data_IF_692519087056
#
_entry.id   IF_692519087056
#
_cell.length_a   1.000
_cell.length_b   1.000
_cell.length_c   1.000
_cell.angle_alpha   90.00
_cell.angle_beta   90.00
_cell.angle_gamma   90.00
#
_symmetry.space_group_name_H-M   'P 1'
#
loop_
_entity.id
_entity.type
_entity.pdbx_description
1 polymer ?
#
# COMPACT_ATOMS: atom_id res chain seq x y z
N UNK A 1 19.72 -12.25 -29.69
CA UNK A 1 18.75 -11.61 -28.51
C UNK A 1 19.02 -11.87 -27.15
N UNK A 2 18.57 -10.40 -27.14
CA UNK A 2 19.43 -9.42 -26.04
C UNK A 2 18.50 -9.65 -24.97
N UNK A 3 19.29 -10.74 -23.66
CA UNK A 3 18.68 -11.05 -21.93
C UNK A 3 18.79 -10.04 -21.81
N UNK A 4 17.38 -9.06 -21.06
CA UNK A 4 17.67 -7.85 -20.50
C UNK A 4 17.90 -8.45 -19.01
N UNK A 5 18.88 -8.18 -18.73
CA UNK A 5 19.54 -8.70 -16.81
C UNK A 5 18.58 -7.81 -16.32
N UNK A 6 17.02 -8.49 -15.75
CA UNK A 6 16.46 -7.18 -14.84
C UNK A 6 17.54 -7.33 -13.95
N UNK A 7 17.63 -6.03 -13.67
CA UNK A 7 18.58 -5.50 -12.41
C UNK A 7 17.51 -5.50 -11.48
N UNK A 8 17.83 -5.76 -9.95
CA UNK A 8 17.64 -5.98 -9.03
C UNK A 8 17.56 -4.48 -8.40
N UNK A 9 16.07 -4.10 -8.60
CA UNK A 9 15.74 -2.54 -7.96
C UNK A 9 15.65 -2.80 -6.63
N UNK A 10 17.23 -2.12 -5.91
CA UNK A 10 16.95 -1.91 -4.71
C UNK A 10 15.55 -1.09 -4.07
N UNK A 11 14.85 -1.43 -3.25
CA UNK A 11 13.24 -1.57 -3.24
C UNK A 11 13.56 -0.04 -2.68
N UNK A 12 13.16 1.07 -3.65
CA UNK A 12 13.65 2.59 -3.96
C UNK A 12 12.63 3.08 -3.36
N UNK A 13 12.49 2.63 -2.16
CA UNK A 13 11.61 2.62 -0.80
C UNK A 13 9.86 3.16 -1.26
N UNK A 14 9.13 2.16 -1.42
CA UNK A 14 7.59 1.75 -1.44
C UNK A 14 6.99 2.72 -0.74
N UNK A 15 7.92 3.78 0.44
CA UNK A 15 7.33 4.62 1.53
C UNK A 15 6.78 5.46 0.34
N UNK A 16 5.23 5.44 0.42
CA UNK A 16 4.37 6.68 0.04
C UNK A 16 3.62 7.25 1.00
N UNK A 17 3.24 8.29 1.07
CA UNK A 17 2.02 8.85 2.21
C UNK A 17 0.97 8.58 1.57
N UNK A 18 -0.08 8.37 2.75
CA UNK A 18 -1.20 8.07 2.91
C UNK A 18 -2.28 8.82 1.73
N UNK A 19 -1.72 10.43 1.31
CA UNK A 19 -2.45 11.08 0.29
C UNK A 19 -2.21 10.21 -1.07
N UNK A 20 -0.95 10.16 -1.16
CA UNK A 20 0.09 9.56 -2.41
C UNK A 20 -0.60 8.11 -2.84
N UNK A 21 -0.89 7.26 -1.60
CA UNK A 21 -1.63 5.96 -2.09
C UNK A 21 -2.89 5.79 -2.19
N UNK A 22 -3.79 6.72 -1.75
CA UNK A 22 -5.26 7.19 -2.18
C UNK A 22 -5.43 7.47 -3.61
N UNK A 23 -4.23 8.76 -4.11
CA UNK A 23 -4.14 8.91 -5.05
C UNK A 23 -4.04 7.52 -5.99
N UNK A 24 -3.30 6.72 -5.87
CA UNK A 24 -2.72 5.61 -6.64
C UNK A 24 -3.86 4.87 -6.81
N UNK A 25 -4.59 3.96 -5.29
CA UNK A 25 -5.85 3.29 -5.17
C UNK A 25 -7.14 4.05 -6.17
N UNK A 26 -7.51 5.38 -5.75
CA UNK A 26 -8.28 5.94 -7.12
C UNK A 26 -7.79 5.72 -8.68
N UNK A 27 -6.74 6.06 -9.14
CA UNK A 27 -6.46 4.82 -10.34
C UNK A 27 -6.77 3.79 -10.92
N UNK A 28 -6.73 2.96 -9.83
CA UNK A 28 -7.09 1.77 -10.10
C UNK A 28 -8.24 1.27 -9.52
N UNK A 29 -9.37 2.30 -9.33
CA UNK A 29 -10.92 2.49 -9.44
C UNK A 29 -10.99 1.70 -8.49
N UNK A 30 -9.80 1.46 -7.12
CA UNK A 30 -10.39 1.19 -5.69
C UNK A 30 -10.21 2.00 -4.47
N UNK A 31 -11.44 3.50 -4.87
CA UNK A 31 -11.22 4.62 -3.75
C UNK A 31 -11.35 3.92 -2.69
N UNK A 32 -10.09 4.28 -1.97
CA UNK A 32 -10.22 3.78 -0.42
C UNK A 32 -10.25 5.39 0.61
N UNK A 33 -10.78 5.49 1.59
CA UNK A 33 -10.37 6.73 2.49
C UNK A 33 -8.85 6.58 3.14
N UNK A 34 -8.48 7.19 3.28
CA UNK A 34 -7.13 7.81 4.23
C UNK A 34 -7.08 7.21 6.01
N UNK A 35 -8.54 7.25 6.10
CA UNK A 35 -8.74 6.74 7.45
C UNK A 35 -8.94 5.37 7.52
N UNK A 36 -9.49 4.32 6.32
CA UNK A 36 -9.53 3.09 6.39
C UNK A 36 -8.44 2.57 6.18
N UNK A 37 -6.68 3.57 5.51
CA UNK A 37 -6.16 2.97 5.41
C UNK A 37 -5.04 3.05 6.56
N UNK A 38 -5.20 3.84 7.21
CA UNK A 38 -4.55 3.85 8.78
C UNK A 38 -5.19 2.80 9.42
N UNK A 39 -6.62 2.45 9.36
CA UNK A 39 -7.12 1.57 10.01
C UNK A 39 -6.31 0.10 10.07
N UNK A 40 -6.08 -0.09 8.46
CA UNK A 40 -5.31 -1.25 7.89
C UNK A 40 -3.94 -1.61 8.22
N UNK A 41 -3.44 -0.13 8.29
CA UNK A 41 -1.92 -0.70 8.96
C UNK A 41 -2.10 -0.51 10.57
N UNK A 42 -2.57 -0.16 11.32
CA UNK A 42 -2.74 -0.03 12.80
C UNK A 42 -3.60 -1.72 12.93
N UNK A 43 -4.47 -2.04 12.79
CA UNK A 43 -5.05 -3.70 12.79
C UNK A 43 -4.03 -4.54 12.15
N UNK A 44 -3.48 -4.36 10.75
CA UNK A 44 -2.48 -5.40 10.27
C UNK A 44 -0.51 -5.58 11.25
N UNK A 45 -0.85 -4.64 12.07
CA UNK A 45 0.73 -4.30 12.80
C UNK A 45 1.55 -3.91 12.05
N UNK A 46 1.31 -3.18 10.98
CA UNK A 46 2.34 -2.70 9.89
C UNK A 46 3.33 -1.59 10.35
N UNK A 47 4.24 -1.26 9.38
CA UNK A 47 5.40 -0.27 9.88
C UNK A 47 4.76 1.14 8.92
N UNK A 48 4.60 1.69 9.89
CA UNK A 48 4.44 3.36 9.19
C UNK A 48 5.86 3.95 9.80
N UNK A 49 6.41 4.37 9.11
CA UNK A 49 7.69 5.13 9.08
C UNK A 49 7.53 6.55 8.80
N UNK A 50 7.79 7.71 10.18
CA UNK A 50 7.89 9.07 9.99
C UNK A 50 9.20 9.52 9.60
N UNK A 51 9.28 10.32 8.56
CA UNK A 51 10.49 10.91 7.63
C UNK A 51 10.00 12.50 7.45
N UNK A 52 11.13 13.21 8.10
CA UNK A 52 10.82 14.76 7.55
C UNK A 52 9.09 15.88 8.03
N UNK A 53 8.50 14.99 8.80
CA UNK A 53 7.10 15.59 9.65
C UNK A 53 6.05 14.69 8.93
N UNK A 54 6.25 14.17 8.22
CA UNK A 54 5.29 13.18 7.24
C UNK A 54 4.72 11.63 7.57
N UNK A 55 3.77 10.83 7.19
CA UNK A 55 3.86 9.89 8.18
C UNK A 55 3.63 8.94 6.38
N UNK A 56 4.88 7.77 6.48
CA UNK A 56 5.12 7.23 5.49
C UNK A 56 4.65 5.80 5.50
N UNK A 57 4.21 5.18 4.49
CA UNK A 57 3.74 3.62 4.30
C UNK A 57 4.19 3.13 3.50
N UNK A 58 4.42 1.50 3.43
CA UNK A 58 4.49 0.66 2.13
C UNK A 58 3.54 0.95 1.42
N UNK A 59 3.64 1.26 0.05
CA UNK A 59 2.72 0.68 -0.80
C UNK A 59 2.32 -0.53 -1.05
N UNK A 60 3.26 -1.83 -0.94
CA UNK A 60 2.89 -3.09 -1.24
C UNK A 60 2.18 -3.43 0.03
N UNK A 61 2.43 -3.05 1.26
CA UNK A 61 1.79 -3.69 2.54
C UNK A 61 0.48 -3.28 2.78
N UNK A 62 0.11 -1.62 1.61
CA UNK A 62 -1.47 -1.30 1.50
C UNK A 62 -2.08 -2.04 0.47
N UNK A 63 -1.49 -2.52 -0.02
CA UNK A 63 -2.00 -3.27 -1.11
C UNK A 63 -2.76 -4.79 -0.52
N UNK A 64 -1.67 -5.06 0.04
CA UNK A 64 -1.81 -6.15 1.08
C UNK A 64 -2.55 -6.63 1.94
N UNK A 65 -3.37 -5.39 2.61
CA UNK A 65 -4.60 -5.29 3.54
C UNK A 65 -5.30 -5.12 2.96
N UNK A 66 -5.33 -4.57 1.69
CA UNK A 66 -6.76 -4.08 0.63
C UNK A 66 -7.39 -5.71 0.19
N UNK A 67 -6.02 -6.85 -0.37
CA UNK A 67 -6.46 -7.60 -0.45
C UNK A 67 -7.24 -8.59 0.63
N UNK A 68 -6.39 -8.88 1.86
CA UNK A 68 -7.08 -9.22 2.98
C UNK A 68 -8.23 -8.62 3.45
N UNK A 69 -8.99 -7.39 3.17
CA UNK A 69 -10.12 -7.20 3.62
C UNK A 69 -11.16 -7.07 2.29
N UNK A 70 -10.43 -7.36 1.66
CA UNK A 70 -11.58 -7.51 0.09
C UNK A 70 -12.01 -9.37 -0.03
N UNK A 71 -10.80 -9.86 0.40
CA UNK A 71 -11.12 -11.56 0.89
C UNK A 71 -12.40 -11.38 2.14
N UNK A 72 -11.57 -10.86 3.45
CA UNK A 72 -12.80 -10.76 3.92
C UNK A 72 -14.23 -10.37 3.91
N UNK A 73 -14.24 -9.21 2.99
CA UNK A 73 -15.67 -8.72 2.63
C UNK A 73 -16.79 -9.95 1.64
N UNK A 74 -15.75 -10.29 0.69
CA UNK A 74 -15.81 -11.21 -0.19
C UNK A 74 -16.48 -12.77 0.49
N UNK A 75 -16.08 -12.86 1.48
CA UNK A 75 -16.73 -13.76 2.68
C UNK A 75 -17.53 -13.52 3.16
N UNK A 76 -19.20 -13.74 2.61
CA UNK A 76 -20.27 -13.59 2.83
C UNK A 76 -21.13 -14.93 2.81
N UNK A 77 -21.34 -15.72 3.63
CA UNK A 77 -22.09 -16.74 3.82
C UNK A 77 -23.33 -16.90 3.10
#
# INVERSE_FOLDING_TARGET
MASTIAQPTLPKLDLVTYKEAKALFAETGHAVSESTMRRWMKEGGRVTVRMAGGVYVSFSDLLVAHGDWVAAAATIP
#
